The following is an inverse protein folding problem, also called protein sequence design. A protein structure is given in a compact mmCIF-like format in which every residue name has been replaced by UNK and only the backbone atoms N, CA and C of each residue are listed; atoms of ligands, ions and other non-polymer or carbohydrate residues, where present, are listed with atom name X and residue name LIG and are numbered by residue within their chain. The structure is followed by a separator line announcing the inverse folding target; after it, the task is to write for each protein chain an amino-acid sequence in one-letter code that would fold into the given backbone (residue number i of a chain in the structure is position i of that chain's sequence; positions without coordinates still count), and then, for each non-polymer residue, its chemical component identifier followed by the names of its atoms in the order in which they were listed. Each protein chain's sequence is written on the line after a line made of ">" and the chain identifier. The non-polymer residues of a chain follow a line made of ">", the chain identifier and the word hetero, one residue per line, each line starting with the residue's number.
data_IF_521457597415
#
_entry.id   IF_521457597415
#
_cell.length_a   1.000
_cell.length_b   1.000
_cell.length_c   1.000
_cell.angle_alpha   90.00
_cell.angle_beta   90.00
_cell.angle_gamma   90.00
#
_symmetry.space_group_name_H-M   'P 1'
#
loop_
_entity.id
_entity.type
_entity.pdbx_description
1 polymer ?
#
# COMPACT_ATOMS: atom_id res chain seq x y z
N UNK A 1 -2.49 7.71 -10.37
CA UNK A 1 -2.22 6.54 -11.25
C UNK A 1 -2.46 7.56 -11.97
N UNK A 2 -4.29 7.99 -12.78
CA UNK A 2 -4.51 7.96 -13.74
C UNK A 2 -3.42 9.10 -14.67
N UNK A 3 -3.11 10.70 -14.26
CA UNK A 3 -2.17 11.28 -15.26
C UNK A 3 -0.90 10.57 -15.52
N UNK A 4 -0.45 9.53 -14.74
CA UNK A 4 0.87 9.18 -14.69
C UNK A 4 0.36 7.80 -16.37
N UNK A 5 -0.50 7.13 -16.09
CA UNK A 5 -1.32 6.19 -17.05
C UNK A 5 -1.15 7.18 -18.67
N UNK A 6 -2.21 8.35 -18.59
CA UNK A 6 -2.42 8.82 -19.66
C UNK A 6 -1.04 9.90 -20.11
N UNK A 7 0.07 9.49 -19.05
CA UNK A 7 1.39 10.03 -19.78
C UNK A 7 2.04 8.75 -20.47
N UNK A 8 2.03 7.65 -20.39
CA UNK A 8 2.64 6.31 -20.94
C UNK A 8 3.63 5.75 -19.84
N UNK A 9 3.45 6.22 -18.52
CA UNK A 9 4.17 5.65 -17.33
C UNK A 9 3.08 4.27 -16.96
N UNK A 10 3.93 3.33 -17.08
CA UNK A 10 3.35 2.15 -16.36
C UNK A 10 3.34 1.39 -14.86
N UNK A 11 4.75 1.84 -14.14
CA UNK A 11 4.85 1.83 -12.94
C UNK A 11 4.76 3.29 -11.84
N UNK A 12 3.98 3.04 -10.81
CA UNK A 12 4.19 4.13 -9.99
C UNK A 12 4.45 3.73 -8.27
N UNK A 13 5.28 4.61 -7.85
CA UNK A 13 5.50 3.87 -6.61
C UNK A 13 5.38 5.05 -5.45
N UNK A 14 4.70 4.39 -4.17
CA UNK A 14 4.32 5.38 -3.07
C UNK A 14 4.66 4.69 -1.75
N UNK A 15 4.70 4.94 -0.67
CA UNK A 15 4.82 4.32 0.55
C UNK A 15 3.55 3.63 1.12
N UNK A 16 2.81 4.09 0.60
CA UNK A 16 1.57 3.19 1.19
C UNK A 16 0.09 3.52 0.59
N UNK A 17 -0.91 2.74 0.36
CA UNK A 17 -2.06 3.55 -0.21
C UNK A 17 -3.30 3.46 0.13
N UNK A 18 -3.97 4.45 0.52
CA UNK A 18 -5.24 4.88 0.63
C UNK A 18 -6.20 3.22 0.67
N UNK A 19 -7.54 3.36 1.31
CA UNK A 19 -8.30 2.12 1.73
C UNK A 19 -9.09 2.47 2.73
N UNK A 20 -10.33 1.81 3.03
CA UNK A 20 -11.55 1.42 3.74
C UNK A 20 -10.54 2.32 4.82
N UNK A 21 -11.47 3.37 5.85
CA UNK A 21 -10.97 3.91 6.77
C UNK A 21 -11.82 3.15 8.29
N UNK A 22 -11.05 3.30 9.28
CA UNK A 22 -12.09 2.53 10.33
C UNK A 22 -13.29 3.05 10.57
N UNK A 23 -13.90 2.51 11.26
CA UNK A 23 -15.67 3.66 11.76
C UNK A 23 -16.74 2.62 11.40
N UNK A 24 -18.09 3.13 11.90
CA UNK A 24 -19.61 2.59 11.53
C UNK A 24 -20.33 2.98 10.15
N UNK A 25 -19.24 3.74 9.65
CA UNK A 25 -19.68 4.51 8.24
C UNK A 25 -18.55 4.37 7.94
N UNK A 26 -17.44 3.56 6.92
CA UNK A 26 -15.99 3.97 6.64
C UNK A 26 -16.16 4.51 4.71
N UNK A 27 -15.71 5.46 5.52
CA UNK A 27 -14.94 6.62 4.10
C UNK A 27 -14.39 5.55 3.56
N UNK A 28 -14.04 5.35 2.02
CA UNK A 28 -13.27 4.93 1.42
C UNK A 28 -12.36 5.91 0.84
N UNK A 29 -11.00 5.91 0.35
CA UNK A 29 -10.18 6.42 -0.43
C UNK A 29 -10.67 6.07 -1.66
N UNK A 30 -10.17 7.49 -2.71
CA UNK A 30 -10.27 7.43 -3.72
C UNK A 30 -8.84 6.44 -4.56
N UNK A 31 -7.96 6.17 -3.73
CA UNK A 31 -7.29 5.19 -4.08
C UNK A 31 -7.68 3.85 -4.77
N UNK A 32 -8.86 3.59 -4.31
CA UNK A 32 -9.12 2.32 -4.16
C UNK A 32 -10.50 1.68 -5.46
N UNK A 33 -10.96 2.99 -5.80
CA UNK A 33 -11.95 2.99 -7.06
C UNK A 33 -11.17 3.55 -8.52
N UNK A 34 -9.53 4.40 -7.87
CA UNK A 34 -8.65 4.30 -9.24
C UNK A 34 -8.08 2.84 -9.65
N UNK A 35 -7.49 2.31 -8.06
CA UNK A 35 -6.63 1.32 -8.73
C UNK A 35 -7.30 0.24 -9.61
N UNK A 36 -9.16 0.06 -9.21
CA UNK A 36 -9.61 -0.98 -9.76
C UNK A 36 -9.87 -0.39 -11.26
N UNK A 37 -9.42 0.23 -11.83
CA UNK A 37 -10.01 1.11 -12.92
C UNK A 37 -8.39 1.89 -13.72
N UNK A 38 -7.62 1.77 -13.48
CA UNK A 38 -6.33 2.08 -14.10
C UNK A 38 -5.34 1.45 -14.57
N UNK A 39 -5.30 0.90 -15.29
CA UNK A 39 -4.36 -0.06 -15.54
C UNK A 39 -2.51 0.05 -15.67
N UNK A 40 -1.76 0.16 -14.10
CA UNK A 40 -0.40 0.59 -13.83
C UNK A 40 -0.45 -0.68 -12.58
N UNK A 41 1.26 -0.90 -12.77
CA UNK A 41 2.10 -1.10 -11.58
C UNK A 41 1.58 -0.28 -10.48
N UNK A 42 1.27 -0.82 -9.11
CA UNK A 42 1.31 0.30 -8.02
C UNK A 42 2.51 -0.77 -6.89
N UNK A 43 3.19 0.02 -6.66
CA UNK A 43 4.20 -0.53 -5.71
C UNK A 43 4.16 -0.13 -3.96
N UNK A 44 4.05 -0.33 -3.55
CA UNK A 44 3.52 0.23 -2.13
C UNK A 44 3.88 -0.85 -0.90
N UNK A 45 3.80 -0.14 0.40
CA UNK A 45 4.13 -1.22 1.70
C UNK A 45 2.53 -1.59 1.94
N UNK A 46 1.90 -1.91 1.42
CA UNK A 46 -0.07 -1.84 1.64
C UNK A 46 -0.27 -0.38 1.91
N UNK A 47 -1.36 -0.83 2.42
CA UNK A 47 -2.57 0.29 2.76
C UNK A 47 -1.85 0.77 3.75
N UNK A 48 -2.08 2.06 4.05
CA UNK A 48 -1.62 3.18 5.63
C UNK A 48 -2.28 2.41 6.50
N UNK A 49 -1.33 1.81 7.73
CA UNK A 49 -1.87 1.17 8.88
C UNK A 49 -3.01 1.70 9.71
N UNK A 50 -3.40 3.28 9.92
CA UNK A 50 -4.09 3.71 10.13
C UNK A 50 -5.99 3.28 9.56
N UNK A 51 -5.82 2.64 8.13
CA UNK A 51 -6.94 2.38 7.83
C UNK A 51 -7.93 1.04 8.61
N UNK A 52 -8.36 0.08 8.01
CA UNK A 52 -8.91 -0.59 8.00
C UNK A 52 -8.78 -1.70 7.18
N UNK A 53 -7.59 -2.65 7.69
CA UNK A 53 -7.16 -3.32 6.39
C UNK A 53 -7.60 -4.52 6.02
N UNK A 54 -8.45 -5.17 7.29
CA UNK A 54 -9.32 -6.46 6.61
C UNK A 54 -10.26 -6.02 5.69
N UNK A 55 -11.05 -4.36 5.79
CA UNK A 55 -11.55 -4.46 4.98
C UNK A 55 -11.11 -3.47 4.04
N UNK A 56 -10.06 -3.24 3.65
CA UNK A 56 -9.40 -2.59 2.28
C UNK A 56 -8.60 -3.84 2.01
N UNK A 57 -8.67 -5.33 2.16
CA UNK A 57 -8.19 -6.39 1.61
C UNK A 57 -9.29 -7.02 0.94
N UNK A 58 -10.58 -6.93 1.64
CA UNK A 58 -11.61 -7.59 0.87
C UNK A 58 -12.35 -6.57 -0.13
N UNK A 59 -12.41 -5.57 0.06
CA UNK A 59 -12.49 -4.48 -1.48
C UNK A 59 -11.79 -4.56 -2.50
N UNK A 60 -10.06 -4.67 -2.14
CA UNK A 60 -9.40 -4.77 -3.30
C UNK A 60 -10.37 -6.14 -4.02
N UNK A 61 -9.74 -7.20 -3.25
CA UNK A 61 -10.70 -8.32 -3.98
C UNK A 61 -11.95 -8.16 -4.50
N UNK A 62 -12.89 -7.62 -3.99
CA UNK A 62 -14.55 -7.49 -4.41
C UNK A 62 -14.47 -6.83 -6.19
N UNK A 63 -13.18 -6.17 -5.92
CA UNK A 63 -12.81 -5.09 -7.46
C UNK A 63 -12.33 -5.75 -8.33
N UNK A 64 -11.80 -6.77 -8.03
CA UNK A 64 -10.43 -7.71 -8.57
C UNK A 64 -9.45 -6.90 -9.27
N UNK A 65 -8.75 -5.82 -8.06
CA UNK A 65 -7.22 -5.58 -7.85
C UNK A 65 -6.57 -6.85 -7.10
N UNK A 66 -5.12 -7.16 -8.07
CA UNK A 66 -4.58 -8.56 -7.94
C UNK A 66 -3.20 -7.88 -6.67
N UNK A 67 -3.35 -8.23 -6.02
CA UNK A 67 -2.34 -7.90 -4.76
C UNK A 67 -1.38 -9.02 -5.08
N UNK A 68 0.08 -8.73 -5.15
CA UNK A 68 1.35 -9.28 -5.31
C UNK A 68 1.85 -8.79 -3.93
N UNK A 69 2.54 -10.13 -3.53
CA UNK A 69 3.79 -10.08 -2.71
C UNK A 69 4.90 -10.06 -3.07
N UNK A 70 5.69 -9.27 -2.64
CA UNK A 70 6.90 -8.95 -3.69
C UNK A 70 8.11 -9.80 -2.34
N UNK A 71 8.43 -11.36 -2.59
CA UNK A 71 9.22 -11.93 -1.89
C UNK A 71 8.55 -11.96 -0.60
N UNK A 72 7.32 -11.76 -0.29
CA UNK A 72 6.29 -12.05 0.87
C UNK A 72 5.03 -13.15 0.43
N UNK A 73 4.33 -13.97 2.21
CA UNK A 73 3.02 -14.14 1.00
C UNK A 73 1.93 -13.60 2.23
N UNK A 74 1.92 -12.62 2.49
CA UNK A 74 1.04 -11.54 3.54
C UNK A 74 1.53 -10.27 2.77
N UNK A 75 0.21 -9.42 2.56
CA UNK A 75 0.19 -7.96 2.46
C UNK A 75 0.75 -7.52 3.78
N UNK A 76 1.65 -6.53 3.60
CA UNK A 76 2.43 -5.73 4.49
C UNK A 76 0.99 -4.94 5.75
N UNK A 77 1.48 -5.10 6.65
CA UNK A 77 0.79 -3.16 6.98
C UNK A 77 1.40 -1.87 7.59
N UNK A 78 2.46 -1.86 6.46
CA UNK A 78 3.00 -0.81 5.97
C UNK A 78 4.16 -0.38 6.80
N UNK A 79 4.00 -0.08 8.72
CA UNK A 79 5.19 -0.10 9.04
C UNK A 79 5.52 -1.79 9.44
N UNK A 80 4.79 -2.52 9.65
CA UNK A 80 4.85 -3.79 9.90
C UNK A 80 4.94 -5.08 8.75
N UNK A 81 5.63 -6.08 8.97
CA UNK A 81 6.21 -6.83 7.25
C UNK A 81 4.98 -7.52 7.12
N UNK A 82 4.19 -7.87 8.67
CA UNK A 82 2.67 -8.81 9.09
C UNK A 82 1.61 -7.76 9.34
N UNK A 83 0.53 -8.78 8.77
CA UNK A 83 -0.77 -8.03 9.05
C UNK A 83 -2.05 -9.49 9.17
N UNK A 84 -1.36 -10.55 9.17
CA UNK A 84 -2.04 -11.50 8.74
C UNK A 84 -3.33 -11.72 7.63
N UNK A 85 -3.28 -10.89 6.15
CA UNK A 85 -3.97 -10.60 5.58
C UNK A 85 -2.94 -11.36 4.34
N UNK A 86 -3.37 -12.62 3.75
CA UNK A 86 -2.93 -13.07 2.45
C UNK A 86 -2.79 -12.34 1.43
N UNK A 87 -1.44 -12.29 0.50
CA UNK A 87 -1.70 -11.28 -0.80
C UNK A 87 -2.39 -12.86 -1.89
N UNK A 88 -2.75 -12.32 -3.00
CA UNK A 88 -3.36 -12.91 -4.05
C UNK A 88 -2.31 -14.21 -4.59
N UNK A 89 -0.97 -13.90 -4.96
CA UNK A 89 0.16 -14.41 -5.25
C UNK A 89 1.70 -13.67 -4.94
N UNK A 90 2.29 -14.49 -4.37
CA UNK A 90 4.18 -14.27 -4.21
C UNK A 90 4.64 -14.36 -5.49
N UNK A 91 5.13 -13.04 -5.76
CA UNK A 91 6.41 -12.80 -6.86
C UNK A 91 7.62 -12.79 -5.81
N UNK A 92 8.73 -13.62 -6.41
CA UNK A 92 9.88 -13.64 -5.88
C UNK A 92 11.10 -12.63 -7.09
N UNK A 93 10.36 -12.16 -7.89
CA UNK A 93 11.16 -11.09 -9.14
C UNK A 93 10.56 -10.26 -10.15
N UNK A 94 10.76 -9.02 -10.54
CA UNK A 94 10.38 -8.30 -11.28
C UNK A 94 10.00 -8.94 -12.48
N UNK A 95 10.37 -9.96 -12.55
CA UNK A 95 10.28 -10.39 -14.34
C UNK A 95 8.77 -11.32 -13.86
N UNK A 96 8.48 -11.91 -13.14
CA UNK A 96 7.41 -12.73 -12.78
C UNK A 96 6.35 -10.95 -12.42
N UNK A 97 6.71 -10.47 -11.99
CA UNK A 97 5.53 -9.23 -11.90
C UNK A 97 5.27 -8.58 -13.22
N UNK A 98 6.24 -8.81 -14.26
CA UNK A 98 6.17 -7.86 -14.89
C UNK A 98 5.26 -8.57 -16.59
N UNK A 99 5.08 -10.42 -16.69
CA UNK A 99 4.67 -10.80 -16.61
C UNK A 99 3.07 -11.02 -16.38
N UNK A 100 2.97 -11.07 -14.73
CA UNK A 100 1.57 -10.84 -14.50
C UNK A 100 0.96 -9.77 -15.18
N UNK A 101 1.77 -8.95 -14.95
CA UNK A 101 1.03 -7.26 -15.91
C UNK A 101 1.03 -7.22 -17.13
N UNK A 102 1.85 -7.51 -18.29
CA UNK A 102 1.64 -8.30 -19.57
C UNK A 102 0.13 -9.00 -19.85
N UNK A 103 0.07 -10.29 -19.12
CA UNK A 103 -1.02 -11.24 -18.66
C UNK A 103 -2.35 -10.39 -18.96
N UNK A 104 -2.32 -9.48 -17.66
CA UNK A 104 -3.89 -8.83 -17.74
C UNK A 104 -3.69 -8.04 -18.66
N UNK A 105 -3.08 -7.26 -19.48
CA UNK A 105 -3.40 -6.38 -20.53
C UNK A 105 -3.55 -6.85 -21.65
N UNK A 106 -3.10 -8.25 -21.59
CA UNK A 106 -3.67 -9.07 -23.19
C UNK A 106 -4.82 -9.83 -23.16
N UNK A 107 -5.22 -9.95 -21.48
CA UNK A 107 -6.88 -10.48 -21.25
C UNK A 107 -7.97 -9.15 -21.15
N UNK A 108 -7.32 -7.61 -21.37
CA UNK A 108 -8.15 -6.67 -21.21
C UNK A 108 -8.42 -6.40 -19.68
N UNK A 109 -8.03 -6.87 -18.81
CA UNK A 109 -8.46 -6.45 -17.43
C UNK A 109 -8.13 -4.79 -17.49
N UNK A 110 -8.63 -4.21 -16.50
CA UNK A 110 -8.73 -2.72 -16.37
C UNK A 110 -7.82 -2.12 -14.79
N UNK A 111 -7.95 -3.41 -14.28
CA UNK A 111 -7.37 -3.20 -12.62
C UNK A 111 -5.79 -3.08 -12.89
N UNK A 112 -5.25 -2.08 -11.73
CA UNK A 112 -4.04 -2.00 -11.39
C UNK A 112 -3.91 -3.33 -10.77
N UNK A 113 -2.36 -3.76 -10.94
CA UNK A 113 -1.73 -4.83 -10.24
C UNK A 113 -0.73 -3.90 -9.05
N UNK A 114 -1.26 -4.15 -7.93
CA UNK A 114 -0.78 -4.04 -6.45
C UNK A 114 0.18 -4.93 -5.88
N UNK A 115 1.48 -4.29 -6.12
CA UNK A 115 2.76 -5.03 -5.70
C UNK A 115 2.98 -4.56 -4.46
N UNK A 116 2.83 -5.33 -3.30
CA UNK A 116 3.15 -5.30 -2.13
C UNK A 116 4.65 -5.44 -1.76
N UNK A 117 5.61 -4.45 -0.80
CA UNK A 117 6.61 -4.84 -0.61
C UNK A 117 6.89 -4.54 0.75
N UNK A 118 7.03 -5.09 1.66
CA UNK A 118 7.34 -5.20 3.22
C UNK A 118 8.46 -4.00 3.48
N UNK A 119 8.00 -3.74 4.55
CA UNK A 119 9.43 -2.51 5.04
C UNK A 119 10.44 -3.24 5.50
N UNK A 120 12.11 -2.76 5.10
CA UNK A 120 13.32 -3.35 5.58
C UNK A 120 12.98 -3.99 6.89
N UNK A 121 13.44 -5.37 7.38
CA UNK A 121 13.38 -5.71 8.95
C UNK A 121 14.05 -4.62 9.76
N UNK A 122 15.19 -4.05 9.27
CA UNK A 122 15.91 -3.12 10.46
C UNK A 122 14.64 -1.86 10.40
N UNK A 123 14.18 -1.65 9.74
CA UNK A 123 13.18 -0.54 10.24
C UNK A 123 11.37 -0.82 10.14
N UNK A 124 11.74 -2.14 10.47
CA UNK A 124 10.18 -2.45 10.79
C UNK A 124 9.34 -2.27 12.41
N UNK A 125 8.44 -1.16 12.62
CA UNK A 125 7.87 -1.20 13.82
C UNK A 125 7.21 -2.36 14.06
N UNK A 126 6.95 -3.05 15.09
CA UNK A 126 6.19 -4.30 15.61
C UNK A 126 4.38 -4.58 15.41
N UNK A 127 4.30 -4.92 14.82
CA UNK A 127 3.26 -5.16 14.75
C UNK A 127 1.83 -5.01 16.11
N UNK A 128 2.88 -5.45 17.06
CA UNK A 128 2.34 -5.37 18.79
C UNK A 128 2.27 -3.43 18.93
N UNK A 129 2.85 -2.90 18.94
CA UNK A 129 3.52 -1.64 19.19
C UNK A 129 2.15 -0.84 18.66
N UNK A 130 1.60 -1.21 17.49
CA UNK A 130 1.28 -0.07 17.12
C UNK A 130 -0.14 0.15 17.33
N UNK A 131 -1.05 -0.83 17.23
CA UNK A 131 -2.80 -0.38 18.21
C UNK A 131 -3.27 0.48 18.90
N UNK A 132 -1.77 -0.14 20.05
CA UNK A 132 -1.96 0.74 20.98
C UNK A 132 -2.01 2.25 20.81
N UNK A 133 -0.73 3.00 20.50
CA UNK A 133 -0.39 3.65 19.22
C UNK A 133 -1.26 4.18 18.86
N UNK A 134 -1.97 3.64 18.06
CA UNK A 134 -3.89 3.89 17.14
C UNK A 134 -4.66 4.56 17.44
N UNK A 135 -4.94 3.77 18.49
CA UNK A 135 -6.34 3.92 19.71
C UNK A 135 -6.11 5.48 19.99
N UNK A 136 -4.74 5.73 20.80
CA UNK A 136 -4.58 7.06 21.24
C UNK A 136 -4.40 8.26 19.97
N UNK A 137 -4.12 7.80 18.83
CA UNK A 137 -4.30 9.04 18.45
C UNK A 137 -5.34 8.49 17.79
N UNK A 138 -6.29 8.40 17.35
CA UNK A 138 -8.20 8.09 16.97
C UNK A 138 -8.54 8.50 18.08
N UNK A 139 -8.32 8.66 19.29
CA UNK A 139 -8.88 9.36 20.25
C UNK A 139 -8.73 10.71 21.07
N UNK A 140 -7.41 11.01 20.25
CA UNK A 140 -6.30 12.57 20.18
C UNK A 140 -7.33 13.14 19.49
N UNK A 141 -7.34 12.81 18.10
CA UNK A 141 -8.47 13.12 16.49
C UNK A 141 -9.85 13.57 17.21
N UNK A 142 -10.30 12.22 17.41
CA UNK A 142 -12.01 12.75 17.83
C UNK A 142 -12.10 14.10 19.00
N UNK A 143 -11.08 13.75 20.24
CA UNK A 143 -10.94 15.36 20.87
C UNK A 143 -11.12 16.90 19.97
N UNK A 144 -9.94 16.66 19.21
CA UNK A 144 -10.10 17.73 18.42
C UNK A 144 -10.92 17.61 16.97
N UNK A 145 -11.68 16.94 16.38
CA UNK A 145 -12.84 17.04 16.15
C UNK A 145 -12.25 17.11 14.37
N UNK A 146 -11.20 16.71 14.69
CA UNK A 146 -10.40 15.82 12.95
C UNK A 146 -11.08 14.76 12.00
N UNK A 147 -11.48 14.91 11.04
CA UNK A 147 -11.93 14.16 10.35
C UNK A 147 -11.90 14.23 8.73
N UNK A 148 -12.61 13.17 8.07
CA UNK A 148 -12.26 13.43 6.31
C UNK A 148 -10.49 13.48 5.77
N UNK A 149 -10.71 14.21 5.41
CA UNK A 149 -9.45 14.36 4.32
C UNK A 149 -8.07 14.64 5.96
N UNK A 150 -8.65 14.98 6.26
CA UNK A 150 -7.24 15.68 7.61
C UNK A 150 -6.67 14.70 8.60
N UNK A 151 -7.45 14.11 8.34
CA UNK A 151 -7.76 12.67 9.60
C UNK A 151 -6.51 11.76 9.45
N UNK A 152 -6.19 10.80 8.15
CA UNK A 152 -5.02 10.60 7.83
C UNK A 152 -3.52 11.00 7.83
N UNK A 153 -3.13 12.36 7.96
CA UNK A 153 -2.06 13.32 8.30
C UNK A 153 -1.69 13.30 9.71
N UNK A 154 -3.17 13.56 10.10
CA UNK A 154 -3.02 13.61 11.61
C UNK A 154 -2.29 12.60 12.05
N UNK A 155 -2.97 11.01 11.91
CA UNK A 155 -2.37 10.38 12.69
C UNK A 155 -1.53 9.74 11.97
N UNK A 156 -0.90 9.45 10.93
CA UNK A 156 0.59 9.77 11.19
C UNK A 156 1.73 10.20 11.55
N UNK A 157 1.15 11.69 11.74
CA UNK A 157 2.12 12.75 12.42
C UNK A 157 2.31 12.40 14.03
N UNK A 158 0.93 11.65 14.72
CA UNK A 158 0.91 11.02 15.67
C UNK A 158 1.69 10.21 15.89
N UNK A 159 1.19 9.29 15.46
CA UNK A 159 2.55 7.76 15.31
C UNK A 159 3.63 8.21 15.33
N UNK A 160 3.77 9.23 14.64
CA UNK A 160 5.68 9.48 14.69
C UNK A 160 6.03 10.47 15.88
N UNK A 161 5.10 11.04 16.52
CA UNK A 161 5.33 11.37 17.87
C UNK A 161 5.35 10.55 18.84
N UNK A 162 4.69 10.04 18.71
CA UNK A 162 3.82 8.44 20.12
C UNK A 162 5.30 7.77 19.76
N UNK A 163 5.69 6.97 19.25
CA UNK A 163 6.68 6.28 19.06
C UNK A 163 8.18 6.79 18.34
N UNK A 164 8.21 7.97 19.29
CA UNK A 164 9.37 8.55 18.96
C UNK A 164 9.94 8.54 18.15
N UNK A 165 9.27 8.60 17.04
CA UNK A 165 9.93 8.69 15.28
C UNK A 165 10.26 7.74 14.67
N UNK A 166 9.72 6.67 15.66
CA UNK A 166 10.45 5.11 15.01
C UNK A 166 9.46 4.74 13.49
N UNK A 167 8.20 5.67 13.60
CA UNK A 167 7.13 4.95 12.26
C UNK A 167 7.48 5.76 11.19
N UNK A 168 8.40 7.24 11.95
CA UNK A 168 8.55 8.06 10.38
C UNK A 168 9.91 7.41 10.00
N UNK A 169 11.26 7.17 10.96
CA UNK A 169 12.34 5.93 10.35
C UNK A 169 11.74 5.04 9.27
N UNK A 170 10.93 4.45 9.38
CA UNK A 170 10.12 3.00 8.61
C UNK A 170 9.48 3.56 7.98
N UNK A 171 9.47 4.62 7.74
CA UNK A 171 8.32 5.71 6.66
C UNK A 171 8.96 5.71 5.35
N UNK A 172 10.30 6.11 6.03
CA UNK A 172 11.57 6.68 4.91
C UNK A 172 12.25 5.51 3.85
N UNK A 173 12.53 4.82 5.45
CA UNK A 173 13.03 3.58 4.82
C UNK A 173 12.22 2.25 3.78
N UNK A 174 10.71 2.28 4.18
CA UNK A 174 9.75 1.47 3.10
C UNK A 174 9.50 2.89 1.66
N UNK A 175 9.66 3.92 1.56
CA UNK A 175 9.58 4.63 0.27
C UNK A 175 10.88 4.65 -0.47
N UNK A 176 11.55 4.37 0.12
CA UNK A 176 13.05 3.70 -0.46
C UNK A 176 13.13 3.03 -0.80
N UNK A 177 12.69 1.95 -0.24
CA UNK A 177 12.47 0.56 -0.61
C UNK A 177 11.57 -0.01 -1.58
N UNK A 178 10.08 0.52 -1.94
CA UNK A 178 8.99 0.85 -2.44
C UNK A 178 9.69 1.18 -4.09
N UNK A 179 10.61 2.58 -3.96
CA UNK A 179 10.59 3.31 -5.38
C UNK A 179 11.81 1.90 -5.75
N UNK A 180 12.88 1.90 -4.85
CA UNK A 180 13.96 0.67 -5.53
C UNK A 180 13.56 -0.73 -6.33
N UNK A 181 11.98 -0.87 -5.46
CA UNK A 181 11.73 -2.11 -6.34
C UNK A 181 10.69 -1.58 -7.67
N UNK A 182 10.30 -0.62 -7.80
CA UNK A 182 9.15 -0.16 -8.73
C UNK A 182 10.29 0.37 -9.83
N UNK A 183 11.81 0.66 -9.50
CA UNK A 183 12.98 0.88 -10.84
C UNK A 183 13.51 -0.37 -11.58
N UNK A 184 13.40 -1.48 -10.69
CA UNK A 184 13.74 -2.81 -11.00
C UNK A 184 12.50 -3.38 -12.31
N UNK A 185 11.49 -2.91 -11.43
CA UNK A 185 10.25 -3.77 -12.31
C UNK A 185 10.02 -2.44 -13.80
N UNK A 186 10.41 -1.04 -13.28
CA UNK A 186 10.21 -0.48 -14.56
C UNK A 186 11.38 -0.73 -15.79
N UNK A 187 12.63 -0.74 -15.04
CA UNK A 187 13.75 -1.61 -15.73
C UNK A 187 13.16 -2.90 -16.59
N UNK A 188 12.92 -4.01 -15.79
CA UNK A 188 12.59 -5.26 -16.75
C UNK A 188 11.41 -5.10 -17.61
N UNK A 189 10.26 -3.93 -17.45
CA UNK A 189 9.15 -3.79 -18.51
C UNK A 189 9.52 -3.48 -19.76
N UNK A 190 10.75 -2.16 -19.77
CA UNK A 190 11.35 -2.05 -21.12
C UNK A 190 12.07 -2.48 -21.48
N UNK A 191 12.94 -3.53 -20.64
CA UNK A 191 13.66 -4.70 -21.48
C UNK A 191 12.96 -5.62 -22.90
N UNK A 192 13.73 -5.47 -23.89
CA UNK A 192 13.35 -6.17 -24.93
C UNK A 192 13.23 -7.81 -24.63
N UNK A 193 12.27 -8.00 -25.38
CA UNK A 193 11.86 -9.73 -25.37
C UNK A 193 12.94 -10.34 -26.32
#
# INVERSE_FOLDING_TARGET
>A
TWIAHRAGISVFATGGIGGVHRGSLPDVSADLPELARTPMIVVCSGAKMVLDLPATREWLETHSVTVVGYGCDEMPAFYSRVSGLSVDVRCDSPVEIVQIFKTQRELGLRSALLVTVPVPSEAEVPAELLPQTLDQSLDDARKEKITGRDLTPFLLARLAELSEGATLRANIALLENNARVAALIARTLCAPS
#
